data_IF_074009702450
#
_entry.id   IF_074009702450
#
_cell.length_a   1.000
_cell.length_b   1.000
_cell.length_c   1.000
_cell.angle_alpha   90.00
_cell.angle_beta   90.00
_cell.angle_gamma   90.00
#
_symmetry.space_group_name_H-M   'P 1'
#
loop_
_entity.id
_entity.type
_entity.pdbx_description
1 polymer ?
#
# COMPACT_ATOMS: atom_id res chain seq x y z
N UNK A 1 6.84 9.34 14.67
CA UNK A 1 6.70 7.53 14.53
C UNK A 1 6.30 7.70 13.15
N UNK A 2 7.96 6.95 12.20
CA UNK A 2 7.08 6.39 10.58
C UNK A 2 6.10 5.26 10.35
N UNK A 3 6.61 4.22 11.33
CA UNK A 3 5.48 2.91 11.41
C UNK A 3 4.16 4.05 11.53
N UNK A 4 3.53 4.77 12.63
CA UNK A 4 2.20 5.17 12.49
C UNK A 4 2.08 5.80 11.26
N UNK A 5 2.98 6.54 10.45
CA UNK A 5 2.51 7.10 9.09
C UNK A 5 2.10 5.98 8.33
N UNK A 6 3.03 4.90 8.03
CA UNK A 6 2.85 3.84 7.87
C UNK A 6 1.22 2.88 7.48
N UNK A 7 1.38 2.88 8.78
CA UNK A 7 0.18 2.30 9.16
C UNK A 7 -1.36 2.93 8.57
N UNK A 8 -1.41 4.32 8.53
CA UNK A 8 -2.43 4.91 8.48
C UNK A 8 -2.51 5.27 7.01
N UNK A 9 -1.43 5.15 6.08
CA UNK A 9 -1.20 5.12 4.69
C UNK A 9 -1.74 3.62 3.91
N UNK A 10 -1.15 2.63 4.74
CA UNK A 10 -1.89 1.04 4.13
C UNK A 10 -3.23 0.63 4.51
N UNK A 11 -3.56 1.83 5.54
CA UNK A 11 -5.25 1.29 5.75
C UNK A 11 -6.10 2.29 4.62
N UNK A 12 -5.62 3.35 4.44
CA UNK A 12 -6.15 4.53 3.42
C UNK A 12 -5.93 4.16 1.84
N UNK A 13 -5.46 3.09 1.99
CA UNK A 13 -5.14 2.35 0.42
C UNK A 13 -5.65 1.64 0.42
N UNK A 14 -5.74 0.60 1.36
CA UNK A 14 -6.89 -0.30 1.50
C UNK A 14 -8.20 0.19 1.38
N UNK A 15 -8.71 1.55 1.98
CA UNK A 15 -9.84 1.51 1.48
C UNK A 15 -10.16 2.02 0.07
N UNK A 16 -9.52 2.75 -0.42
CA UNK A 16 -9.29 3.34 -1.31
C UNK A 16 -9.66 2.18 -2.68
N UNK A 17 -8.67 1.49 -2.64
CA UNK A 17 -8.48 0.18 -3.41
C UNK A 17 -9.78 -0.55 -3.72
N UNK A 18 -10.13 -1.31 -2.39
CA UNK A 18 -11.59 -2.02 -2.05
C UNK A 18 -12.80 -0.77 -2.82
N UNK A 19 -12.86 0.05 -2.32
CA UNK A 19 -13.86 1.47 -3.18
C UNK A 19 -13.69 1.09 -4.43
N UNK A 20 -12.92 1.47 -5.13
CA UNK A 20 -12.06 1.51 -6.72
C UNK A 20 -12.64 -0.22 -6.91
N UNK A 21 -12.34 -1.10 -6.72
CA UNK A 21 -12.65 -2.35 -6.88
C UNK A 21 -13.99 -2.88 -6.91
N UNK A 22 -14.86 -2.31 -5.77
CA UNK A 22 -16.00 -2.89 -6.11
C UNK A 22 -17.20 -1.61 -6.87
N UNK A 23 -17.03 -0.39 -6.06
CA UNK A 23 -17.55 1.11 -6.88
C UNK A 23 -17.89 1.55 -8.29
N UNK A 24 -16.05 1.32 -9.16
CA UNK A 24 -15.79 1.69 -10.34
C UNK A 24 -15.97 0.46 -11.25
N UNK A 25 -16.49 -0.18 -11.34
CA UNK A 25 -16.98 -0.87 -13.10
C UNK A 25 -18.39 -1.11 -13.34
N UNK A 26 -18.76 -0.95 -14.17
CA UNK A 26 -20.04 -0.97 -14.83
C UNK A 26 -20.13 -1.98 -15.65
N UNK A 27 -19.16 -2.46 -16.40
CA UNK A 27 -18.71 -3.45 -16.74
C UNK A 27 -17.71 -4.67 -17.03
N UNK A 28 -17.52 -5.47 -17.14
CA UNK A 28 -16.13 -6.24 -17.31
C UNK A 28 -15.35 -6.12 -17.95
N UNK A 29 -15.39 -5.45 -19.21
CA UNK A 29 -14.31 -4.82 -20.19
C UNK A 29 -13.72 -3.91 -20.07
N UNK A 30 -14.45 -2.79 -18.93
CA UNK A 30 -13.59 -1.34 -18.63
C UNK A 30 -12.79 -1.68 -17.30
N UNK A 31 -12.55 -3.23 -16.97
CA UNK A 31 -11.76 -3.09 -15.43
C UNK A 31 -10.90 -4.09 -15.67
N UNK A 32 -10.45 -3.86 -16.42
CA UNK A 32 -9.05 -4.62 -16.47
C UNK A 32 -7.61 -3.36 -17.47
N UNK A 33 -6.30 -3.49 -17.02
CA UNK A 33 -5.96 -4.10 -15.82
C UNK A 33 -5.91 -3.30 -14.53
N UNK A 34 -6.50 -1.97 -14.45
CA UNK A 34 -6.78 -1.41 -12.85
C UNK A 34 -7.28 -2.03 -11.80
N UNK A 35 -8.34 -2.74 -12.06
CA UNK A 35 -9.13 -3.03 -10.56
C UNK A 35 -8.30 -4.52 -10.22
N UNK A 36 -8.12 -5.18 -11.19
CA UNK A 36 -6.96 -6.38 -10.62
C UNK A 36 -5.49 -5.53 -9.57
N UNK A 37 -5.09 -4.76 -10.02
CA UNK A 37 -4.04 -4.48 -9.59
C UNK A 37 -4.80 -3.33 -7.80
N UNK A 38 -5.39 -3.02 -8.21
CA UNK A 38 -6.60 -2.36 -6.91
C UNK A 38 -6.66 -3.46 -5.78
N UNK A 39 -7.51 -4.56 -6.30
CA UNK A 39 -7.77 -5.64 -5.53
C UNK A 39 -6.31 -6.38 -4.54
N UNK A 40 -5.18 -6.22 -5.51
CA UNK A 40 -4.08 -6.84 -5.19
C UNK A 40 -3.50 -5.95 -4.09
N UNK A 41 -3.30 -4.49 -3.79
CA UNK A 41 -2.83 -3.57 -3.57
C UNK A 41 -3.87 -3.67 -2.41
N UNK A 42 -4.92 -3.66 -1.94
CA UNK A 42 -5.76 -3.71 -0.93
C UNK A 42 -5.88 -4.82 0.33
N UNK A 43 -5.26 -6.12 -0.81
CA UNK A 43 -4.57 -7.29 0.18
C UNK A 43 -3.71 -7.05 0.97
N UNK A 44 -2.37 -6.95 -0.03
CA UNK A 44 -1.11 -6.41 0.42
C UNK A 44 -1.21 -5.65 1.36
N UNK A 45 -1.86 -4.13 1.62
CA UNK A 45 -2.27 -3.07 1.87
C UNK A 45 -2.18 -3.26 3.36
N UNK A 46 -3.57 -4.06 3.66
CA UNK A 46 -4.26 -4.53 4.60
C UNK A 46 -3.01 -5.55 5.25
N UNK A 47 -2.39 -6.08 4.70
CA UNK A 47 -1.96 -7.48 5.52
C UNK A 47 -0.15 -6.73 5.82
N UNK A 48 0.47 -5.33 5.58
CA UNK A 48 1.56 -5.29 5.95
C UNK A 48 0.80 -3.77 6.84
N UNK A 49 0.25 -3.04 7.08
CA UNK A 49 -0.56 -2.16 8.05
C UNK A 49 -0.97 -3.03 9.37
N UNK A 50 -1.51 -4.63 8.74
CA UNK A 50 -1.88 -4.93 9.79
C UNK A 50 -0.48 -5.88 10.98
N UNK A 51 0.45 -6.38 10.11
CA UNK A 51 1.98 -6.67 10.72
C UNK A 51 2.58 -5.66 11.07
N UNK A 52 2.92 -4.17 10.45
CA UNK A 52 3.11 -3.30 11.06
C UNK A 52 2.30 -2.35 12.82
N UNK A 53 1.22 -2.01 12.46
CA UNK A 53 1.00 -2.10 13.97
C UNK A 53 1.07 -3.45 14.77
N UNK A 54 1.09 -4.60 14.79
CA UNK A 54 1.67 -5.77 15.38
C UNK A 54 3.33 -5.60 16.18
N UNK A 55 3.94 -4.74 15.57
CA UNK A 55 5.75 -4.03 15.45
C UNK A 55 6.57 -5.34 15.29
N UNK A 56 5.91 -5.83 13.55
CA UNK A 56 7.00 -6.70 12.94
C UNK A 56 7.24 -5.47 11.74
N UNK A 57 8.50 -5.39 11.80
CA UNK A 57 9.67 -5.25 10.58
C UNK A 57 10.09 -6.22 9.71
N UNK A 58 9.48 -6.03 8.66
CA UNK A 58 10.26 -6.91 7.68
C UNK A 58 10.28 -6.37 6.31
N UNK A 59 11.81 -5.73 5.98
CA UNK A 59 11.98 -4.86 4.56
C UNK A 59 11.55 -5.55 3.43
N UNK A 60 11.32 -6.70 3.27
CA UNK A 60 11.21 -7.39 1.86
C UNK A 60 9.49 -7.20 1.83
N UNK A 61 8.77 -6.93 2.95
CA UNK A 61 7.21 -7.08 2.92
C UNK A 61 7.14 -5.93 2.45
N UNK A 62 7.96 -4.51 2.95
CA UNK A 62 7.95 -3.31 2.74
C UNK A 62 7.62 -3.10 1.52
N UNK A 63 9.44 -3.74 0.59
CA UNK A 63 9.12 -3.49 -0.58
C UNK A 63 8.74 -3.51 -1.72
N UNK A 64 7.49 -5.02 -1.55
CA UNK A 64 6.63 -5.89 -2.19
C UNK A 64 5.39 -4.37 -2.23
N UNK A 65 5.28 -4.33 -0.56
CA UNK A 65 4.01 -2.89 -0.93
C UNK A 65 4.05 -2.09 -1.77
N UNK A 66 5.33 -1.67 -1.46
CA UNK A 66 5.70 -0.44 -2.01
C UNK A 66 5.49 -0.61 -3.72
N UNK A 67 6.17 -1.33 -4.25
CA UNK A 67 6.14 -2.23 -5.79
C UNK A 67 4.69 -2.32 -6.13
N UNK A 68 3.43 -2.95 -5.57
CA UNK A 68 2.10 -3.07 -5.66
C UNK A 68 1.61 -2.23 -5.76
N UNK A 69 1.63 -0.87 -4.77
CA UNK A 69 1.19 0.22 -4.67
C UNK A 69 1.50 1.36 -5.91
N UNK A 70 2.88 1.37 -5.96
CA UNK A 70 3.39 2.08 -6.99
C UNK A 70 2.38 1.91 -8.45
N UNK A 71 2.68 0.46 -9.08
CA UNK A 71 1.67 -0.34 -10.06
C UNK A 71 0.59 -0.48 -10.08
N UNK A 72 -0.09 -0.34 -9.01
CA UNK A 72 -1.40 0.20 -8.64
C UNK A 72 -2.20 1.63 -9.23
N UNK A 73 -0.98 2.37 -8.72
CA UNK A 73 -1.40 4.27 -9.21
C UNK A 73 -1.35 4.28 -10.38
N UNK A 74 0.04 3.51 -11.25
CA UNK A 74 0.35 3.82 -12.95
C UNK A 74 -1.07 3.45 -13.17
N UNK A 75 -1.39 2.17 -13.00
CA UNK A 75 -2.59 1.17 -13.93
C UNK A 75 -4.27 2.20 -13.51
N UNK A 76 -4.37 2.76 -12.81
CA UNK A 76 -5.51 3.36 -12.31
C UNK A 76 -5.12 5.08 -12.79
N UNK A 77 -4.33 5.69 -12.63
CA UNK A 77 -4.32 7.43 -13.58
C UNK A 77 -5.18 7.26 -14.46
N UNK A 78 -5.17 6.31 -15.20
CA UNK A 78 -5.23 6.07 -17.22
C UNK A 78 -7.29 6.11 -16.77
N UNK A 79 -7.55 5.92 -15.40
CA UNK A 79 -9.27 5.60 -15.35
C UNK A 79 -10.27 6.62 -15.30
N UNK A 80 -10.98 7.09 -15.68
CA UNK A 80 -11.74 7.64 -15.60
C UNK A 80 -13.13 7.27 -14.57
N UNK A 81 -12.90 7.30 -13.49
CA UNK A 81 -13.61 7.20 -12.35
C UNK A 81 -13.76 7.71 -11.75
N UNK A 82 -14.90 7.67 -10.79
CA UNK A 82 -14.63 8.73 -9.27
C UNK A 82 -13.81 8.83 -8.34
N UNK A 83 -13.10 7.33 -8.20
CA UNK A 83 -12.65 6.88 -6.88
C UNK A 83 -10.67 6.15 -7.67
N UNK A 84 -11.18 6.78 -9.26
CA UNK A 84 -9.56 6.25 -9.41
C UNK A 84 -8.43 7.16 -8.73
N UNK A 85 -8.72 8.53 -8.68
CA UNK A 85 -8.17 9.17 -8.58
C UNK A 85 -7.44 8.98 -6.69
N UNK A 86 -8.42 9.11 -6.34
CA UNK A 86 -8.62 8.60 -4.46
C UNK A 86 -7.10 7.46 -4.44
N UNK A 87 -7.93 6.51 -5.55
CA UNK A 87 -6.70 5.29 -5.28
C UNK A 87 -5.60 5.85 -5.47
N UNK A 88 -5.31 6.27 -6.85
CA UNK A 88 -3.58 7.38 -6.81
C UNK A 88 -3.21 7.50 -6.16
N UNK A 89 -4.00 8.47 -5.35
CA UNK A 89 -3.09 9.28 -4.13
C UNK A 89 -2.55 8.45 -3.01
N UNK A 90 -3.95 7.55 -2.91
CA UNK A 90 -3.35 6.56 -1.79
C UNK A 90 -2.79 5.85 -2.13
N UNK A 91 -2.21 4.86 -3.17
CA UNK A 91 -1.46 4.12 -3.37
C UNK A 91 0.09 4.76 -3.66
N UNK A 92 0.08 6.09 -3.84
CA UNK A 92 1.27 6.67 -4.05
C UNK A 92 2.13 6.98 -2.71
N UNK A 93 0.88 7.83 -1.56
CA UNK A 93 1.95 7.61 -0.19
C UNK A 93 1.74 6.71 0.85
N UNK A 94 1.02 5.46 0.49
CA UNK A 94 1.25 4.01 0.59
C UNK A 94 2.86 3.58 0.18
N UNK A 95 3.30 3.71 -0.62
CA UNK A 95 4.59 3.61 -1.28
C UNK A 95 5.59 4.62 -0.80
N UNK A 96 5.53 5.69 -0.46
CA UNK A 96 6.31 6.26 -0.17
C UNK A 96 6.61 6.03 1.39
N UNK A 97 5.60 5.67 2.17
CA UNK A 97 5.89 5.59 3.98
C UNK A 97 6.64 4.10 3.81
N UNK A 98 5.65 3.07 3.14
CA UNK A 98 6.75 1.65 3.02
C UNK A 98 8.38 1.76 2.21
N UNK A 99 8.55 2.69 0.94
CA UNK A 99 10.01 2.91 1.19
C UNK A 99 10.54 3.47 1.90
N UNK A 100 10.48 4.37 3.14
CA UNK A 100 10.77 4.80 4.39
C UNK A 100 10.67 3.91 5.37
N UNK A 101 9.69 2.86 5.82
CA UNK A 101 9.98 1.81 6.64
C UNK A 101 11.25 0.92 5.92
N UNK A 102 10.86 0.50 4.89
CA UNK A 102 12.06 -0.40 4.33
C UNK A 102 13.51 -0.09 4.29
N UNK A 103 13.70 0.96 4.03
CA UNK A 103 14.96 1.77 4.62
C UNK A 103 15.42 1.60 6.49
N UNK A 104 14.31 1.93 7.02
CA UNK A 104 14.64 2.14 8.45
C UNK A 104 14.38 0.46 8.94
N UNK A 105 13.74 -0.48 8.65
CA UNK A 105 14.07 -2.20 8.86
C UNK A 105 15.49 -2.04 8.09
N UNK A 106 16.22 -2.39 7.06
CA UNK A 106 17.18 -2.20 6.65
C UNK A 106 18.76 -1.97 7.42
N UNK A 107 17.96 -0.67 8.17
CA UNK A 107 19.22 -0.16 9.08
C UNK A 107 19.13 -1.07 10.47
N UNK A 108 18.27 -1.59 10.76
CA UNK A 108 18.04 -2.39 12.07
C UNK A 108 18.66 -3.93 12.19
N UNK A 109 18.48 -4.25 10.93
CA UNK A 109 19.33 -5.91 10.41
C UNK A 109 21.05 -5.69 10.54
N UNK A 110 21.27 -4.42 10.12
CA UNK A 110 22.55 -4.39 9.64
C UNK A 110 23.09 -4.04 11.55
N UNK A 111 22.45 -3.47 12.44
CA UNK A 111 23.34 -2.94 13.42
C UNK A 111 22.61 -4.34 14.92
N UNK A 112 22.12 -5.42 14.03
CA UNK A 112 22.06 -6.44 15.31
C UNK A 112 21.22 -5.62 16.63
N UNK A 113 19.91 -5.07 16.28
CA UNK A 113 19.23 -3.96 17.43
C UNK A 113 17.66 -4.79 16.87
N UNK A 114 17.33 -5.01 18.35
CA UNK A 114 15.73 -4.96 18.64
C UNK A 114 14.92 -3.99 17.26
N UNK A 115 14.62 -4.43 16.35
CA UNK A 115 13.11 -3.45 15.81
C UNK A 115 12.17 -3.44 16.60
N UNK A 116 12.30 -1.84 17.49
CA UNK A 116 11.64 -1.79 18.10
C UNK A 116 10.45 -1.25 16.93
N UNK A 117 9.18 -1.84 16.47
CA UNK A 117 8.26 -1.69 15.79
C UNK A 117 7.41 -1.17 16.98
N UNK A 118 7.00 -0.04 16.54
CA UNK A 118 5.38 0.54 17.54
C UNK A 118 5.71 1.00 18.50
N UNK A 119 6.68 2.07 18.72
CA UNK A 119 6.57 2.67 20.18
C UNK A 119 6.73 4.05 19.54
#
# INVERSE_FOLDING_TARGET
MIYKKCIDACMDATKACDRLSVEGCKKSTECCPGHCHAIVAAEVSNLIGRLTAKGMCCKDLFELCAQVCEGCAEKCKGMDHEHAQECVDACKKCAETCRACHEDCKKCEKEKGDCKGAE
#
